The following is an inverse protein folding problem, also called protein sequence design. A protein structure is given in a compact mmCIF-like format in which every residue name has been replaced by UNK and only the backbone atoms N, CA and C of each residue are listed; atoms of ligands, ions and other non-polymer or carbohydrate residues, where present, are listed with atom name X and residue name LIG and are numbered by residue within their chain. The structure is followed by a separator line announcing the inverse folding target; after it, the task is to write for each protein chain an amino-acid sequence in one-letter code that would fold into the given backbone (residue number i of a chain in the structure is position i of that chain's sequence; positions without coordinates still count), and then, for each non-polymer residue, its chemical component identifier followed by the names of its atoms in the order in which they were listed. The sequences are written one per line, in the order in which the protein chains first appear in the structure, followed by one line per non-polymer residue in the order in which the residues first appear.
data_IF_705239511384
#
_entry.id   IF_705239511384
#
_cell.length_a   1.000
_cell.length_b   1.000
_cell.length_c   1.000
_cell.angle_alpha   90.00
_cell.angle_beta   90.00
_cell.angle_gamma   90.00
#
_symmetry.space_group_name_H-M   'P 1'
#
loop_
_entity.id
_entity.type
_entity.pdbx_description
1 polymer ?
#
# COMPACT_ATOMS: atom_id res chain seq x y z
N UNK A 1 26.57 8.02 -21.50
CA UNK A 1 27.15 6.91 -19.87
C UNK A 1 25.63 5.87 -20.33
N UNK A 2 26.11 5.24 -19.81
CA UNK A 2 24.49 4.12 -20.24
C UNK A 2 24.89 3.50 -18.43
N UNK A 3 23.90 3.30 -17.84
CA UNK A 3 23.55 2.79 -16.50
C UNK A 3 22.65 1.77 -16.53
N UNK A 4 22.73 0.22 -16.10
CA UNK A 4 21.88 -0.68 -16.17
C UNK A 4 21.82 -1.34 -14.98
N UNK A 5 20.71 -0.72 -13.86
CA UNK A 5 20.65 -1.52 -13.22
C UNK A 5 20.07 -2.79 -12.85
N UNK A 6 20.79 -3.61 -13.21
CA UNK A 6 19.46 -5.49 -13.28
C UNK A 6 19.22 -5.45 -11.93
N UNK A 7 18.31 -6.23 -11.56
CA UNK A 7 17.57 -6.20 -10.47
C UNK A 7 18.09 -5.44 -8.80
N UNK A 8 16.74 -4.49 -9.14
CA UNK A 8 16.33 -3.09 -8.34
C UNK A 8 16.39 -4.09 -6.89
N UNK A 9 17.51 -3.58 -6.10
CA UNK A 9 17.21 -4.53 -4.87
C UNK A 9 16.90 -4.22 -3.37
N UNK A 10 16.34 -4.50 -2.73
CA UNK A 10 15.39 -4.40 -1.33
C UNK A 10 14.19 -3.34 -1.93
N UNK A 11 13.35 -3.99 -2.94
CA UNK A 11 12.19 -3.70 -3.70
C UNK A 11 11.23 -4.97 -3.45
N UNK A 12 10.02 -5.19 -4.04
CA UNK A 12 9.26 -6.30 -4.09
C UNK A 12 9.35 -6.74 -5.25
N UNK A 13 9.63 -7.91 -5.45
CA UNK A 13 9.25 -8.76 -7.23
C UNK A 13 10.55 -8.00 -7.60
N UNK A 14 10.64 -8.09 -9.03
CA UNK A 14 12.29 -7.68 -10.38
C UNK A 14 11.80 -6.51 -11.02
N UNK A 15 12.54 -5.34 -10.98
CA UNK A 15 12.75 -4.54 -11.76
C UNK A 15 13.59 -4.19 -11.98
N UNK A 16 14.57 -3.84 -13.13
CA UNK A 16 15.43 -2.91 -13.71
C UNK A 16 15.57 -1.63 -14.07
N UNK A 17 16.23 -0.73 -13.65
CA UNK A 17 16.43 0.68 -13.96
C UNK A 17 17.54 0.81 -15.20
N UNK A 18 17.20 1.81 -16.00
CA UNK A 18 17.74 2.01 -17.26
C UNK A 18 18.03 3.34 -17.31
N UNK A 19 18.81 3.87 -17.69
CA UNK A 19 19.95 5.24 -17.31
C UNK A 19 20.86 5.45 -18.76
N UNK A 20 20.25 6.49 -19.83
CA UNK A 20 21.25 6.55 -21.38
C UNK A 20 21.51 8.27 -21.35
N UNK A 21 22.56 8.14 -21.20
CA UNK A 21 22.96 9.94 -21.20
C UNK A 21 24.17 10.03 -22.06
N UNK A 22 23.88 10.84 -22.55
CA UNK A 22 24.98 10.91 -24.04
C UNK A 22 25.59 12.38 -23.83
N UNK A 23 26.58 13.03 -23.57
CA UNK A 23 27.20 14.02 -23.50
C UNK A 23 26.64 15.24 -22.81
N UNK A 24 26.22 14.44 -21.48
CA UNK A 24 25.34 15.02 -20.24
C UNK A 24 24.13 15.17 -20.71
N UNK A 25 23.60 14.83 -21.28
CA UNK A 25 22.07 14.76 -21.73
C UNK A 25 21.37 13.66 -21.39
N UNK A 26 20.22 13.67 -21.00
CA UNK A 26 19.58 12.45 -20.21
C UNK A 26 18.77 11.88 -21.88
N UNK A 27 18.85 10.64 -22.47
CA UNK A 27 18.96 10.12 -23.76
C UNK A 27 17.19 9.13 -23.03
N UNK A 28 17.45 8.60 -22.33
CA UNK A 28 16.25 7.40 -22.12
C UNK A 28 16.17 7.23 -20.45
N UNK A 29 15.30 7.19 -19.62
CA UNK A 29 14.88 6.72 -18.45
C UNK A 29 13.70 6.08 -18.12
N UNK A 30 13.94 4.69 -18.03
CA UNK A 30 12.59 3.51 -17.91
C UNK A 30 13.32 2.91 -17.01
N UNK A 31 11.86 2.51 -15.83
CA UNK A 31 11.96 1.56 -14.78
C UNK A 31 11.44 0.36 -15.63
N UNK A 32 12.36 -0.82 -15.91
CA UNK A 32 12.00 -2.13 -16.42
C UNK A 32 11.08 -3.02 -15.83
N UNK A 33 9.87 -3.36 -15.91
CA UNK A 33 8.88 -4.34 -15.26
C UNK A 33 9.34 -5.88 -15.95
N UNK A 34 10.14 -6.83 -15.55
CA UNK A 34 10.15 -7.63 -16.11
C UNK A 34 9.77 -9.52 -15.55
N UNK A 35 9.07 -9.22 -14.14
CA UNK A 35 7.87 -10.46 -14.14
C UNK A 35 7.01 -10.59 -14.82
N UNK A 36 7.09 -12.21 -15.03
CA UNK A 36 5.76 -12.76 -15.78
C UNK A 36 4.48 -12.51 -15.37
N UNK A 37 3.67 -11.98 -16.23
CA UNK A 37 1.89 -11.63 -15.67
C UNK A 37 1.62 -12.62 -15.40
N UNK A 38 0.42 -12.59 -14.15
CA UNK A 38 0.08 -13.74 -13.49
C UNK A 38 -1.39 -14.11 -14.04
N UNK A 39 -2.16 -13.46 -14.71
CA UNK A 39 -3.29 -13.22 -14.67
C UNK A 39 -4.60 -13.65 -14.22
N UNK A 40 -4.32 -13.07 -12.79
CA UNK A 40 -5.53 -13.39 -12.01
C UNK A 40 -7.18 -12.75 -11.89
N UNK A 41 -6.80 -11.83 -12.92
CA UNK A 41 -8.06 -11.70 -13.43
C UNK A 41 -8.81 -12.93 -14.16
N UNK A 42 -8.18 -13.30 -15.30
CA UNK A 42 -8.79 -14.78 -15.68
C UNK A 42 -8.87 -15.52 -15.19
N UNK A 43 -8.06 -16.19 -13.91
CA UNK A 43 -8.64 -16.88 -13.04
C UNK A 43 -9.09 -16.90 -12.29
N UNK A 44 -9.98 -16.00 -11.80
CA UNK A 44 -11.25 -15.54 -11.13
C UNK A 44 -12.56 -15.80 -12.54
N UNK A 45 -12.54 -15.75 -13.34
CA UNK A 45 -13.51 -16.35 -14.08
C UNK A 45 -14.49 -17.50 -14.02
N UNK A 46 -15.72 -17.56 -13.63
CA UNK A 46 -16.39 -18.72 -13.86
C UNK A 46 -15.88 -18.71 -11.54
N UNK A 47 -15.46 -18.55 -11.08
CA UNK A 47 -15.46 -19.14 -9.81
C UNK A 47 -16.46 -18.03 -8.99
N UNK A 48 -17.20 -19.24 -7.84
CA UNK A 48 -18.10 -18.64 -7.17
C UNK A 48 -17.39 -17.79 -6.27
N UNK A 49 -18.63 -16.85 -5.58
CA UNK A 49 -18.17 -15.29 -4.75
C UNK A 49 -16.98 -15.72 -3.41
N UNK A 50 -17.57 -17.07 -2.91
CA UNK A 50 -16.86 -17.69 -1.55
C UNK A 50 -15.23 -18.11 -2.16
N UNK A 51 -14.82 -18.24 -3.40
CA UNK A 51 -13.79 -18.67 -4.03
C UNK A 51 -12.38 -17.41 -4.30
N UNK A 52 -13.23 -16.27 -4.26
CA UNK A 52 -12.67 -15.02 -5.02
C UNK A 52 -12.01 -14.54 -4.27
N UNK A 53 -11.94 -13.66 -2.76
CA UNK A 53 -11.05 -13.27 -1.90
C UNK A 53 -9.68 -14.03 -1.35
N UNK A 54 -10.16 -15.58 -1.05
CA UNK A 54 -8.71 -16.91 -1.18
C UNK A 54 -7.73 -17.03 -2.07
N UNK A 55 -8.28 -16.64 -3.72
CA UNK A 55 -7.36 -16.64 -4.72
C UNK A 55 -7.21 -15.35 -5.09
N UNK A 56 -7.62 -14.21 -4.68
CA UNK A 56 -6.94 -12.63 -5.41
C UNK A 56 -6.20 -12.39 -3.97
N UNK A 57 -5.97 -12.71 -2.70
CA UNK A 57 -5.14 -12.44 -1.63
C UNK A 57 -3.53 -13.08 -2.12
N UNK A 58 -3.66 -13.98 -3.47
CA UNK A 58 -2.09 -14.51 -3.79
C UNK A 58 -2.10 -13.91 -4.52
N UNK A 59 -2.36 -12.44 -5.07
CA UNK A 59 -1.40 -11.70 -5.50
C UNK A 59 0.20 -11.21 -5.24
N UNK A 60 -0.53 -10.98 -3.80
CA UNK A 60 0.79 -10.33 -2.87
C UNK A 60 1.11 -11.09 -1.53
N UNK A 61 2.24 -11.37 -1.15
CA UNK A 61 2.82 -11.52 0.25
C UNK A 61 2.71 -10.61 1.00
N UNK A 62 2.70 -9.40 0.72
CA UNK A 62 3.19 -8.38 1.40
C UNK A 62 1.94 -7.74 1.92
N UNK A 63 0.40 -7.23 0.93
CA UNK A 63 -0.28 -6.92 0.91
C UNK A 63 -1.85 -7.61 0.73
N UNK A 64 -1.91 -8.70 1.12
CA UNK A 64 -2.43 -9.88 0.73
C UNK A 64 -4.38 -9.25 2.02
N UNK A 65 -4.03 -8.83 2.40
CA UNK A 65 -5.14 -8.78 3.54
C UNK A 65 -6.10 -7.37 2.41
N UNK A 66 -4.77 -6.51 2.14
CA UNK A 66 -5.72 -5.14 1.45
C UNK A 66 -6.34 -5.95 0.47
N UNK A 67 -5.78 -6.82 -0.31
CA UNK A 67 -6.31 -7.58 -1.77
C UNK A 67 -7.44 -8.33 -1.17
N UNK A 68 -7.77 -8.87 -0.40
CA UNK A 68 -8.51 -9.75 0.49
C UNK A 68 -10.09 -9.04 1.08
N UNK A 69 -9.18 -7.62 1.39
CA UNK A 69 -10.78 -6.92 2.12
C UNK A 69 -11.41 -6.05 0.79
N UNK A 70 -10.32 -5.12 0.07
CA UNK A 70 -11.16 -4.67 -1.18
C UNK A 70 -11.86 -6.23 -1.96
N UNK A 71 -11.69 -6.98 -2.42
CA UNK A 71 -12.27 -8.26 -2.71
C UNK A 71 -13.43 -8.49 -2.18
N UNK A 72 -13.67 -8.48 -0.49
CA UNK A 72 -14.88 -8.79 -0.03
C UNK A 72 -15.91 -7.50 -0.09
N UNK A 73 -15.28 -6.37 -0.62
CA UNK A 73 -15.79 -5.00 -0.21
C UNK A 73 -16.34 -4.84 -1.65
N UNK A 74 -15.62 -5.30 -2.38
CA UNK A 74 -16.17 -5.26 -4.15
C UNK A 74 -17.28 -6.45 -4.10
N UNK A 75 -17.20 -7.53 -3.93
CA UNK A 75 -18.22 -8.56 -3.55
C UNK A 75 -19.58 -8.57 -3.39
N UNK A 76 -19.59 -7.66 -1.77
CA UNK A 76 -20.87 -7.39 -1.07
C UNK A 76 -21.41 -6.68 -2.05
N UNK A 77 -20.65 -5.14 -2.51
CA UNK A 77 -21.37 -4.51 -3.30
C UNK A 77 -22.31 -5.09 -4.50
N UNK A 78 -21.51 -6.03 -5.29
CA UNK A 78 -21.99 -6.63 -6.53
C UNK A 78 -23.17 -7.55 -6.04
N UNK A 79 -23.60 -8.28 -4.64
CA UNK A 79 -24.40 -9.50 -4.38
C UNK A 79 -25.04 -8.36 -3.53
N UNK A 80 -25.30 -6.98 -2.94
CA UNK A 80 -26.09 -6.43 -2.26
C UNK A 80 -25.95 -7.06 -0.57
N UNK A 81 -24.57 -7.56 -0.16
CA UNK A 81 -24.55 -7.62 0.95
C UNK A 81 -24.06 -6.47 2.03
N UNK A 82 -24.95 -6.21 2.92
CA UNK A 82 -24.61 -5.53 3.85
C UNK A 82 -23.08 -6.18 5.54
N UNK A 83 -22.25 -5.35 5.67
CA UNK A 83 -21.47 -5.89 6.96
C UNK A 83 -22.12 -5.21 8.02
N UNK A 84 -21.83 -5.84 9.03
CA UNK A 84 -21.99 -4.77 10.68
C UNK A 84 -21.20 -4.05 11.13
N UNK A 85 -21.97 -3.15 12.07
CA UNK A 85 -20.43 -2.19 12.52
C UNK A 85 -19.33 -2.94 13.12
N UNK A 86 -19.75 -4.39 13.69
CA UNK A 86 -18.35 -5.56 14.60
C UNK A 86 -17.73 -5.87 12.97
N UNK A 87 -18.11 -6.56 11.87
CA UNK A 87 -17.38 -6.58 11.03
C UNK A 87 -16.96 -5.96 10.10
N UNK A 88 -17.36 -4.38 10.01
CA UNK A 88 -16.66 -2.76 9.36
C UNK A 88 -15.30 -2.98 10.84
N UNK A 89 -15.23 -2.74 11.82
CA UNK A 89 -14.77 -2.58 12.94
C UNK A 89 -12.84 -3.46 12.99
N UNK A 90 -13.50 -4.97 12.67
CA UNK A 90 -11.93 -5.68 12.87
C UNK A 90 -11.86 -5.55 11.33
N UNK A 91 -12.49 -5.65 10.12
CA UNK A 91 -11.68 -5.34 8.49
C UNK A 91 -11.02 -4.41 9.00
N UNK A 92 -11.06 -2.97 9.60
CA UNK A 92 -10.70 -1.81 10.20
C UNK A 92 -8.91 -2.35 10.72
N UNK A 93 -9.03 -3.06 11.65
CA UNK A 93 -8.14 -3.18 12.68
C UNK A 93 -7.09 -4.09 11.64
N UNK A 94 -7.90 -4.91 11.03
CA UNK A 94 -6.97 -6.03 10.07
C UNK A 94 -6.17 -5.22 9.04
N UNK A 95 -6.73 -3.81 8.18
CA UNK A 95 -5.94 -2.95 7.34
C UNK A 95 -4.82 -2.23 8.06
N UNK A 96 -5.01 -1.66 9.68
CA UNK A 96 -3.95 -1.50 10.02
C UNK A 96 -3.05 -1.80 10.41
N UNK A 97 -3.18 -3.25 11.33
CA UNK A 97 -2.02 -4.58 10.98
C UNK A 97 -1.21 -4.33 9.75
N UNK A 98 -1.81 -4.26 8.72
CA UNK A 98 -1.33 -4.86 7.25
C UNK A 98 -0.68 -3.61 6.94
N UNK A 99 -0.77 -2.40 7.27
CA UNK A 99 -0.21 -1.11 6.93
C UNK A 99 1.51 -0.96 7.87
N UNK A 100 0.82 -1.22 8.90
CA UNK A 100 2.04 -1.30 9.99
C UNK A 100 3.10 -2.29 9.70
N UNK A 101 2.75 -3.88 9.50
CA UNK A 101 3.13 -4.84 8.77
C UNK A 101 4.36 -4.33 6.93
N UNK A 102 3.84 -3.52 6.74
CA UNK A 102 4.40 -3.35 5.38
C UNK A 102 5.26 -2.06 5.50
N UNK A 103 4.48 -1.14 6.33
CA UNK A 103 5.90 0.31 6.79
C UNK A 103 6.93 0.26 7.46
N UNK A 104 6.76 -0.85 8.60
CA UNK A 104 7.83 -1.07 9.56
C UNK A 104 9.25 -1.94 8.41
N UNK A 105 8.66 -2.87 7.58
CA UNK A 105 9.53 -3.47 6.66
C UNK A 105 10.28 -2.76 6.07
N UNK A 106 9.38 -1.76 5.06
CA UNK A 106 9.80 -0.80 4.10
C UNK A 106 11.13 0.47 5.02
N UNK A 107 10.45 0.80 6.46
CA UNK A 107 11.21 1.77 6.77
C UNK A 107 12.41 1.32 7.22
N UNK A 108 12.53 -0.02 8.03
CA UNK A 108 13.54 -0.79 8.98
C UNK A 108 14.62 -1.13 7.58
N UNK A 109 13.66 -2.38 6.58
CA UNK A 109 14.70 -3.05 6.23
C UNK A 109 14.85 -2.77 4.57
N UNK A 110 14.41 -1.58 4.43
CA UNK A 110 14.57 -1.63 2.64
C UNK A 110 15.30 0.15 2.76
N UNK A 111 14.63 0.88 3.48
CA UNK A 111 15.12 2.22 3.66
C UNK A 111 15.92 2.72 4.18
N UNK A 112 16.18 2.40 5.77
CA UNK A 112 17.22 2.75 6.89
C UNK A 112 18.18 2.53 6.09
N UNK A 113 19.04 1.31 5.35
CA UNK A 113 20.19 0.53 5.11
C UNK A 113 20.94 1.82 3.71
N UNK A 114 20.05 2.62 2.92
CA UNK A 114 20.36 3.48 2.27
C UNK A 114 20.95 5.28 3.62
N UNK A 115 20.72 5.22 3.72
CA UNK A 115 20.66 6.44 4.90
C UNK A 115 21.84 6.13 5.82
N UNK A 116 21.89 5.05 6.19
CA UNK A 116 22.89 4.45 6.73
C UNK A 116 24.16 4.44 6.25
N UNK A 117 24.27 3.85 5.26
CA UNK A 117 25.48 3.72 4.04
C UNK A 117 25.83 2.19 3.94
N UNK A 118 24.80 1.28 4.37
CA UNK A 118 24.98 -0.10 4.28
C UNK A 118 23.73 -0.94 3.49
N UNK A 119 24.36 -2.23 2.96
CA UNK A 119 23.66 -2.78 2.38
C UNK A 119 22.59 -3.63 2.50
N UNK A 120 22.37 -4.02 3.56
CA UNK A 120 20.96 -4.40 4.55
C UNK A 120 21.05 -3.58 5.65
N UNK A 121 20.34 -4.04 7.00
CA UNK A 121 19.61 -4.05 8.07
C UNK A 121 20.60 -4.87 9.01
N UNK A 122 21.34 -6.51 8.06
CA UNK A 122 21.95 -7.15 9.05
C UNK A 122 23.40 -7.01 9.14
N UNK A 123 23.89 -5.95 8.95
CA UNK A 123 25.38 -5.81 9.56
C UNK A 123 25.42 -4.78 10.47
N UNK A 124 23.82 -4.06 10.78
CA UNK A 124 23.89 -3.12 11.94
C UNK A 124 23.46 -4.59 12.92
N UNK A 125 22.99 -5.20 13.13
CA UNK A 125 22.80 -6.15 14.36
C UNK A 125 23.79 -6.40 15.16
N UNK A 126 25.11 -6.30 14.29
CA UNK A 126 26.09 -6.04 15.21
C UNK A 126 26.93 -4.76 15.87
N UNK A 127 26.62 -3.61 15.41
CA UNK A 127 26.82 -1.81 15.51
C UNK A 127 25.48 -1.39 16.49
N UNK A 128 24.42 -1.77 15.60
CA UNK A 128 23.38 -0.81 16.01
C UNK A 128 22.09 -1.98 16.44
N UNK A 129 22.29 -3.07 17.69
CA UNK A 129 21.70 -3.97 18.03
C UNK A 129 20.37 -3.77 18.40
N UNK A 130 19.85 -2.28 19.26
CA UNK A 130 18.61 -2.42 19.50
C UNK A 130 17.96 -1.42 18.27
N UNK A 131 18.28 -0.74 17.32
CA UNK A 131 17.82 -0.57 15.92
C UNK A 131 17.28 -1.75 15.62
N UNK A 132 17.76 -2.70 15.44
CA UNK A 132 17.36 -4.04 14.53
C UNK A 132 16.33 -4.65 15.61
N UNK A 133 16.63 -4.80 16.97
CA UNK A 133 15.41 -4.94 17.98
C UNK A 133 14.34 -5.17 17.79
N UNK A 134 14.68 -3.15 17.89
CA UNK A 134 13.00 -2.40 17.89
C UNK A 134 12.46 -2.90 16.97
N UNK A 135 13.07 -3.18 15.19
CA UNK A 135 12.45 -3.10 14.00
C UNK A 135 11.63 -4.65 14.16
N UNK A 136 11.88 -5.22 14.37
CA UNK A 136 11.44 -6.93 14.53
C UNK A 136 10.56 -7.00 15.79
N UNK A 137 10.73 -6.21 16.65
CA UNK A 137 9.49 -6.17 17.93
C UNK A 137 8.22 -5.39 17.37
N UNK A 138 8.43 -4.20 16.77
CA UNK A 138 7.38 -3.76 15.98
C UNK A 138 6.81 -4.62 14.33
N UNK A 139 7.57 -5.09 13.98
CA UNK A 139 6.90 -6.01 13.11
C UNK A 139 6.28 -7.10 13.49
N UNK A 140 6.95 -7.50 14.52
CA UNK A 140 6.22 -8.99 15.00
C UNK A 140 4.45 -8.31 15.58
N UNK A 141 4.93 -6.97 16.19
CA UNK A 141 3.44 -6.63 16.55
C UNK A 141 2.62 -6.69 15.80
N UNK A 142 2.97 -6.03 14.65
CA UNK A 142 2.04 -6.02 13.20
C UNK A 142 1.39 -7.44 12.62
N UNK A 143 2.17 -8.63 12.71
CA UNK A 143 2.17 -9.63 12.56
C UNK A 143 1.18 -10.20 13.70
N UNK A 144 1.31 -9.81 14.70
CA UNK A 144 0.31 -10.19 15.77
C UNK A 144 -0.91 -9.76 15.59
N UNK A 145 -1.45 -8.69 15.30
CA UNK A 145 -2.51 -7.78 14.94
C UNK A 145 -3.01 -8.42 13.93
N UNK A 146 -2.37 -8.87 12.64
CA UNK A 146 -3.18 -9.62 11.28
C UNK A 146 -3.11 -11.25 11.84
N UNK A 147 -2.40 -11.50 12.73
CA UNK A 147 -2.83 -13.36 13.01
C UNK A 147 -4.06 -13.36 13.61
N UNK A 148 -4.20 -12.81 14.89
CA UNK A 148 -5.68 -12.44 15.71
C UNK A 148 -6.92 -12.52 15.38
N UNK A 149 -6.76 -11.17 14.09
CA UNK A 149 -8.27 -10.59 13.37
C UNK A 149 -8.28 -11.34 11.87
N UNK A 150 -7.02 -11.90 11.74
CA UNK A 150 -7.05 -12.56 10.12
C UNK A 150 -6.69 -14.20 9.89
N UNK A 151 -6.53 -14.25 11.35
CA UNK A 151 -6.30 -15.89 11.46
C UNK A 151 -4.75 -16.55 11.01
N UNK A 152 -3.92 -15.51 10.10
CA UNK A 152 -2.85 -15.37 10.09
C UNK A 152 -2.45 -14.09 9.48
N UNK A 153 -0.75 -14.01 9.54
CA UNK A 153 -0.53 -12.78 9.59
C UNK A 153 0.15 -12.51 8.14
N UNK A 154 -0.32 -13.16 6.94
CA UNK A 154 -0.24 -13.29 5.18
C UNK A 154 -1.46 -14.25 5.12
N UNK A 155 -2.34 -13.81 4.13
CA UNK A 155 -2.80 -14.21 3.56
C UNK A 155 -4.20 -15.11 4.49
N UNK A 156 -5.14 -13.72 4.81
CA UNK A 156 -5.99 -14.01 6.09
C UNK A 156 -7.08 -14.71 5.73
N UNK A 157 -7.61 -16.09 6.57
CA UNK A 157 -8.66 -16.83 6.32
C UNK A 157 -9.69 -16.62 7.30
N UNK A 158 -10.18 -15.68 8.21
CA UNK A 158 -11.17 -15.64 8.72
C UNK A 158 -11.84 -14.56 8.03
N UNK A 159 -11.71 -13.46 7.49
CA UNK A 159 -12.73 -12.44 7.10
C UNK A 159 -12.83 -13.27 5.63
N UNK A 160 -14.63 -13.07 5.43
CA UNK A 160 -15.32 -13.90 4.64
C UNK A 160 -16.61 -12.96 4.16
N UNK A 161 -17.28 -13.51 2.98
CA UNK A 161 -18.05 -12.21 2.76
C UNK A 161 -19.46 -12.14 3.48
N UNK A 162 -19.80 -10.79 3.57
CA UNK A 162 -20.87 -10.64 4.85
C UNK A 162 -20.60 -10.67 6.49
N UNK A 163 -18.83 -10.91 6.30
CA UNK A 163 -18.17 -11.11 7.62
C UNK A 163 -17.15 -11.60 8.69
N UNK A 164 -17.07 -12.79 9.42
CA UNK A 164 -15.61 -13.75 9.58
C UNK A 164 -16.53 -14.97 9.69
N UNK A 165 -15.19 -15.90 9.70
CA UNK A 165 -15.80 -17.08 9.97
C UNK A 165 -15.19 -17.75 11.19
N UNK A 166 -14.33 -17.18 11.42
CA UNK A 166 -14.37 -17.34 13.02
C UNK A 166 -14.02 -15.38 13.61
N UNK A 167 -14.20 -15.42 15.31
CA UNK A 167 -14.01 -13.93 15.50
C UNK A 167 -12.62 -13.96 16.34
N UNK A 168 -11.74 -13.22 16.73
CA UNK A 168 -11.24 -13.23 17.77
C UNK A 168 -11.24 -13.17 18.73
N UNK A 169 -10.58 -14.17 19.86
CA UNK A 169 -10.79 -13.97 21.76
C UNK A 169 -10.70 -12.55 21.93
N UNK A 170 -11.46 -12.22 23.06
CA UNK A 170 -11.46 -10.47 23.86
C UNK A 170 -10.53 -10.76 24.27
N UNK A 171 -9.92 -12.10 25.24
CA UNK A 171 -8.64 -11.89 25.82
C UNK A 171 -7.61 -11.50 24.83
N UNK A 172 -7.09 -12.18 23.21
CA UNK A 172 -6.26 -11.66 22.49
C UNK A 172 -6.48 -10.62 22.06
N UNK A 173 -7.25 -9.58 21.99
CA UNK A 173 -7.92 -8.42 21.66
C UNK A 173 -7.11 -7.70 22.62
N UNK A 174 -7.37 -7.83 24.30
CA UNK A 174 -7.00 -7.24 25.03
C UNK A 174 -4.97 -6.96 25.28
N UNK A 175 -4.64 -8.17 24.54
CA UNK A 175 -3.43 -8.93 24.73
C UNK A 175 -2.67 -8.01 23.84
N UNK A 176 -3.46 -7.51 22.77
CA UNK A 176 -3.05 -6.66 21.51
C UNK A 176 -3.02 -5.66 21.92
N UNK A 177 -3.82 -4.91 22.42
CA UNK A 177 -3.86 -3.63 23.21
C UNK A 177 -2.81 -3.39 24.21
N UNK A 178 -2.55 -4.39 25.04
CA UNK A 178 -1.40 -3.99 25.84
C UNK A 178 -0.06 -4.09 25.00
N UNK A 179 -0.09 -4.79 23.68
CA UNK A 179 1.47 -4.53 22.95
C UNK A 179 1.20 -3.32 22.37
N UNK A 180 0.21 -2.81 21.98
CA UNK A 180 0.40 -1.60 21.31
C UNK A 180 0.45 -0.32 22.38
N UNK A 181 0.58 -0.55 23.38
CA UNK A 181 0.89 0.42 24.07
C UNK A 181 2.32 0.63 24.76
N UNK A 182 2.78 -0.79 24.96
CA UNK A 182 3.91 -0.88 25.18
C UNK A 182 4.81 -0.85 23.89
N UNK A 183 4.62 -0.60 22.88
CA UNK A 183 5.28 -0.60 21.67
C UNK A 183 5.39 1.26 21.32
N UNK A 184 4.74 1.90 22.04
CA UNK A 184 4.89 3.59 22.00
C UNK A 184 6.64 4.04 22.50
N UNK A 185 7.25 3.79 23.06
CA UNK A 185 8.53 3.79 23.47
C UNK A 185 9.23 3.71 22.17
N UNK A 186 9.00 2.38 21.79
CA UNK A 186 9.79 2.00 20.09
C UNK A 186 9.76 2.89 19.39
N UNK A 187 8.35 3.51 18.91
CA UNK A 187 7.69 4.54 17.80
C UNK A 187 8.84 5.66 18.66
N UNK A 188 8.55 6.26 19.32
CA UNK A 188 9.28 7.49 19.87
C UNK A 188 10.89 7.58 19.80
N UNK A 189 11.85 6.43 19.52
CA UNK A 189 12.77 6.21 19.29
C UNK A 189 12.73 6.06 17.37
N UNK A 190 11.82 5.32 17.12
CA UNK A 190 11.78 5.23 15.75
C UNK A 190 11.61 6.95 14.92
N UNK A 191 10.67 7.80 15.44
CA UNK A 191 10.45 9.09 14.97
C UNK A 191 11.43 9.99 15.30
N UNK A 192 12.97 9.91 16.77
CA UNK A 192 13.99 10.20 16.46
C UNK A 192 15.18 9.91 15.57
N UNK A 193 14.75 8.66 15.38
CA UNK A 193 15.78 7.91 14.24
C UNK A 193 15.81 8.87 12.77
N UNK A 194 14.22 8.94 12.54
CA UNK A 194 13.66 8.99 10.97
C UNK A 194 14.26 10.69 10.78
N UNK A 195 13.46 11.46 12.32
CA UNK A 195 14.17 12.78 12.04
C UNK A 195 15.57 13.13 12.00
N UNK A 196 16.71 12.11 12.41
CA UNK A 196 18.11 12.51 12.28
C UNK A 196 18.37 11.98 10.83
N UNK A 197 17.71 11.48 9.98
CA UNK A 197 18.23 10.77 8.55
C UNK A 197 18.15 12.21 7.63
N UNK A 198 19.23 12.10 7.10
CA UNK A 198 19.52 13.37 5.81
C UNK A 198 18.65 13.07 4.56
N UNK A 199 17.29 13.13 4.27
CA UNK A 199 16.46 12.91 3.41
C UNK A 199 16.78 13.84 2.23
N UNK A 200 16.84 13.33 0.75
CA UNK A 200 17.16 14.65 -0.25
C UNK A 200 16.81 15.29 -0.24
N UNK A 201 16.83 16.48 -0.83
CA UNK A 201 16.06 17.58 -1.30
C UNK A 201 15.90 16.98 -2.39
N UNK A 202 14.63 17.12 -3.20
CA UNK A 202 13.91 16.93 -4.82
C UNK A 202 12.58 17.60 -4.73
N UNK A 203 12.17 17.78 -5.90
CA UNK A 203 10.85 18.53 -5.73
C UNK A 203 10.51 18.48 -7.54
N UNK A 204 9.28 17.96 -7.57
CA UNK A 204 8.35 17.75 -8.98
C UNK A 204 7.22 17.78 -8.37
N UNK A 205 6.34 18.63 -9.61
CA UNK A 205 4.93 19.09 -9.58
C UNK A 205 4.48 18.08 -9.82
N UNK A 206 3.41 17.23 -9.20
CA UNK A 206 2.31 16.25 -9.32
C UNK A 206 1.31 16.42 -8.73
N UNK A 207 0.40 15.47 -9.57
CA UNK A 207 -1.00 15.32 -9.41
C UNK A 207 -1.08 14.26 -7.84
N UNK A 208 -1.48 14.06 -6.74
CA UNK A 208 -1.66 12.98 -5.64
C UNK A 208 -3.43 12.37 -5.81
N UNK A 209 -3.31 11.22 -5.69
CA UNK A 209 -4.44 10.87 -5.80
C UNK A 209 -4.56 9.83 -4.78
N UNK A 210 -5.76 9.61 -3.66
CA UNK A 210 -6.12 8.94 -2.61
C UNK A 210 -7.56 9.22 -2.61
N UNK A 211 -7.65 7.91 -1.87
CA UNK A 211 -9.48 7.85 -1.33
C UNK A 211 -9.76 8.96 -0.21
N UNK A 212 -11.10 9.17 -0.85
CA UNK A 212 -11.77 9.96 0.51
C UNK A 212 -13.18 10.21 0.94
N UNK A 213 -14.00 11.28 1.47
CA UNK A 213 -15.22 10.99 1.82
C UNK A 213 -14.91 10.79 3.51
N UNK A 214 -16.15 10.95 4.08
CA UNK A 214 -16.41 10.97 5.67
C UNK A 214 -15.33 11.70 6.45
N UNK A 215 -15.05 11.13 7.92
CA UNK A 215 -14.78 12.03 9.04
C UNK A 215 -13.06 11.64 9.48
N UNK A 216 -12.82 9.94 9.28
CA UNK A 216 -11.76 9.09 9.05
C UNK A 216 -10.55 9.40 8.19
N UNK A 217 -9.49 9.18 8.55
CA UNK A 217 -8.28 9.19 8.04
C UNK A 217 -8.64 7.94 6.83
N UNK A 218 -8.72 7.81 4.81
CA UNK A 218 -9.27 7.35 4.12
C UNK A 218 -8.48 6.04 4.24
N UNK A 219 -8.69 4.82 5.20
CA UNK A 219 -7.88 3.48 4.65
C UNK A 219 -9.51 2.92 3.91
N UNK A 220 -10.58 3.06 4.05
CA UNK A 220 -11.81 3.04 3.28
C UNK A 220 -12.70 4.11 3.11
N UNK A 221 -13.08 4.30 1.59
CA UNK A 221 -13.75 5.47 1.45
C UNK A 221 -14.52 4.76 0.26
N UNK A 222 -15.33 6.26 -0.26
CA UNK A 222 -16.32 5.99 -1.25
C UNK A 222 -16.23 6.42 -2.34
N UNK A 223 -15.22 7.68 -2.10
CA UNK A 223 -14.59 8.57 -3.12
C UNK A 223 -13.46 8.57 -3.62
N UNK A 224 -12.87 8.70 -5.06
CA UNK A 224 -11.14 8.97 -5.12
C UNK A 224 -11.26 10.78 -5.00
N UNK A 225 -10.27 11.36 -4.22
CA UNK A 225 -9.85 12.57 -4.14
C UNK A 225 -8.61 12.53 -5.23
N UNK A 226 -8.34 13.96 -5.45
CA UNK A 226 -6.73 14.13 -5.80
C UNK A 226 -6.70 16.04 -5.90
N UNK A 227 -5.30 16.43 -5.75
CA UNK A 227 -4.74 17.37 -5.17
C UNK A 227 -5.27 18.43 -6.99
N UNK A 228 -5.72 17.77 -7.99
CA UNK A 228 -5.93 18.26 -9.10
C UNK A 228 -7.70 18.83 -9.19
N UNK A 229 -8.25 18.63 -8.08
CA UNK A 229 -9.08 18.20 -8.21
C UNK A 229 -10.13 17.17 -8.79
N UNK A 230 -9.76 16.01 -9.13
CA UNK A 230 -10.86 15.03 -8.83
C UNK A 230 -11.34 14.98 -7.62
N UNK A 231 -12.74 14.43 -7.68
CA UNK A 231 -13.95 14.14 -6.57
C UNK A 231 -15.00 13.19 -6.73
N UNK A 232 -14.67 11.76 -7.67
CA UNK A 232 -15.65 10.98 -8.09
C UNK A 232 -16.27 9.46 -7.03
N UNK A 233 -16.96 9.30 -7.24
CA UNK A 233 -17.29 7.66 -6.70
C UNK A 233 -16.01 6.79 -6.87
N UNK A 234 -16.06 5.76 -5.85
CA UNK A 234 -15.34 4.86 -6.31
C UNK A 234 -16.03 3.42 -7.45
N UNK A 235 -17.39 3.82 -7.50
CA UNK A 235 -18.02 3.14 -8.55
C UNK A 235 -17.01 3.48 -10.04
N UNK A 236 -16.91 4.86 -10.07
CA UNK A 236 -16.39 5.18 -11.20
C UNK A 236 -15.21 5.47 -11.70
N UNK A 237 -14.49 4.63 -10.91
CA UNK A 237 -12.81 4.26 -11.10
C UNK A 237 -12.49 4.42 -12.49
N UNK A 238 -13.13 3.63 -12.99
CA UNK A 238 -12.65 3.55 -14.83
C UNK A 238 -12.74 4.57 -15.43
N UNK A 239 -13.68 5.37 -15.46
CA UNK A 239 -13.62 6.76 -15.97
C UNK A 239 -12.67 7.40 -15.33
N UNK A 240 -12.25 7.52 -14.11
CA UNK A 240 -11.44 8.54 -13.35
C UNK A 240 -9.73 8.15 -14.15
N UNK A 241 -9.26 6.82 -13.91
CA UNK A 241 -8.30 5.91 -14.43
C UNK A 241 -7.98 5.74 -15.42
N UNK A 242 -7.00 5.85 -16.40
CA UNK A 242 -6.54 4.99 -17.82
C UNK A 242 -6.05 4.14 -17.08
N UNK A 243 -5.46 3.05 -17.15
CA UNK A 243 -4.34 2.36 -17.30
C UNK A 243 -3.84 2.10 -18.71
N UNK A 244 -2.69 1.76 -19.25
CA UNK A 244 -2.31 1.73 -20.45
C UNK A 244 -1.03 1.07 -20.37
N UNK A 245 -0.35 0.65 -21.39
CA UNK A 245 0.73 -0.71 -21.40
C UNK A 245 1.75 0.71 -22.24
N UNK A 246 3.02 0.04 -21.76
CA UNK A 246 4.08 0.64 -22.25
C UNK A 246 4.94 -0.22 -22.64
N UNK A 247 5.77 -0.53 -23.76
CA UNK A 247 7.32 -1.58 -23.92
C UNK A 247 7.86 -2.31 -23.47
N UNK A 248 8.17 -1.56 -22.69
CA UNK A 248 9.48 -1.98 -21.96
C UNK A 248 8.93 -2.72 -20.47
N UNK A 249 7.36 -2.46 -19.84
CA UNK A 249 7.14 -2.99 -18.82
C UNK A 249 5.85 -4.30 -19.12
N UNK A 250 6.03 -5.35 -18.24
CA UNK A 250 4.92 -6.17 -18.18
C UNK A 250 3.74 -5.80 -17.44
N UNK A 251 4.15 -4.41 -16.30
CA UNK A 251 3.13 -4.23 -15.49
C UNK A 251 2.27 -2.84 -16.60
N UNK A 252 0.78 -2.71 -15.73
CA UNK A 252 -0.14 -1.50 -16.54
C UNK A 252 0.86 -0.02 -15.94
N UNK A 253 1.06 1.06 -16.98
CA UNK A 253 0.98 2.23 -16.37
C UNK A 253 -0.43 2.64 -16.18
N UNK A 254 -0.61 3.78 -15.42
CA UNK A 254 -2.17 4.45 -15.55
C UNK A 254 -1.87 6.62 -15.15
N UNK A 255 -2.67 6.89 -15.89
CA UNK A 255 -3.17 8.26 -16.12
C UNK A 255 -4.38 8.57 -15.27
N UNK A 256 -4.47 9.92 -14.89
CA UNK A 256 -5.89 10.32 -14.23
C UNK A 256 -5.45 11.94 -14.91
N UNK A 257 -6.16 13.01 -14.63
CA UNK A 257 -5.94 14.46 -14.82
C UNK A 257 -4.65 14.66 -15.83
N UNK A 258 -3.62 14.10 -15.26
CA UNK A 258 -1.88 14.56 -15.51
C UNK A 258 -1.32 13.34 -16.15
N UNK A 259 -0.81 12.94 -17.11
CA UNK A 259 0.30 12.13 -17.56
C UNK A 259 0.66 10.92 -16.77
N UNK A 260 1.17 11.73 -15.15
CA UNK A 260 1.41 11.02 -14.13
C UNK A 260 0.70 11.78 -12.79
N UNK A 261 0.53 10.67 -12.10
CA UNK A 261 0.39 10.75 -10.55
C UNK A 261 0.73 9.83 -9.56
N UNK A 262 0.47 10.00 -8.27
CA UNK A 262 1.52 9.61 -7.05
C UNK A 262 0.16 8.95 -6.59
N UNK A 263 0.15 7.92 -6.00
CA UNK A 263 -0.93 7.05 -4.65
C UNK A 263 0.34 6.63 -3.38
N UNK A 264 -0.31 6.44 -2.42
CA UNK A 264 0.11 6.05 -1.20
C UNK A 264 0.41 7.05 -0.48
N UNK A 265 1.28 6.86 0.46
CA UNK A 265 1.82 7.29 1.75
C UNK A 265 1.44 8.61 1.41
N UNK A 266 2.04 9.09 1.00
CA UNK A 266 2.46 10.99 0.93
C UNK A 266 1.59 11.56 0.18
N UNK A 267 0.52 11.04 -1.00
CA UNK A 267 -0.63 11.16 -1.23
C UNK A 267 -1.87 11.67 -0.33
N UNK A 268 -1.83 10.23 0.76
CA UNK A 268 -2.54 10.45 1.59
C UNK A 268 -2.94 11.48 2.68
N UNK A 269 -1.45 11.57 3.34
CA UNK A 269 -0.84 12.71 4.09
C UNK A 269 -1.02 13.99 3.25
N UNK A 270 -1.17 14.56 2.21
CA UNK A 270 -1.70 15.27 1.60
C UNK A 270 -3.13 15.79 1.68
N UNK A 271 -4.15 14.88 1.17
CA UNK A 271 -5.46 15.35 0.88
C UNK A 271 -6.08 15.07 1.97
N UNK A 272 -5.68 14.06 2.92
CA UNK A 272 -6.18 13.88 4.74
C UNK A 272 -5.92 14.63 5.67
N UNK A 273 -4.63 15.68 5.78
CA UNK A 273 -3.90 15.54 6.64
C UNK A 273 -4.72 15.76 7.99
N UNK A 274 -5.62 16.40 7.66
CA UNK A 274 -6.61 17.42 9.31
C UNK A 274 -6.83 16.00 9.87
N UNK A 275 -7.37 14.98 8.82
CA UNK A 275 -7.74 13.28 9.89
C UNK A 275 -7.03 12.84 10.37
N UNK A 276 -5.36 12.81 10.46
CA UNK A 276 -4.47 12.13 11.10
C UNK A 276 -5.28 12.30 12.46
N UNK A 277 -4.80 11.32 13.01
CA UNK A 277 -4.62 11.27 14.61
C UNK A 277 -3.64 12.34 15.39
N UNK A 278 -4.29 13.05 16.85
CA UNK A 278 -3.72 13.83 17.59
C UNK A 278 -1.96 13.44 17.54
N UNK A 279 -1.29 12.18 18.12
CA UNK A 279 -0.63 11.90 18.10
C UNK A 279 0.14 11.76 16.90
N UNK A 280 -0.36 11.07 15.52
CA UNK A 280 0.38 11.47 14.28
C UNK A 280 0.30 12.68 13.67
N UNK A 281 -0.26 13.88 14.05
CA UNK A 281 -0.45 15.44 13.89
C UNK A 281 1.12 15.76 14.23
N UNK A 282 0.82 15.16 15.66
CA UNK A 282 2.30 16.05 16.73
C UNK A 282 3.45 15.97 15.54
N UNK A 283 3.56 13.91 15.92
CA UNK A 283 5.03 13.77 15.06
C UNK A 283 5.29 14.33 13.44
N UNK A 284 3.83 14.14 12.63
CA UNK A 284 3.93 14.77 11.35
C UNK A 284 4.74 16.55 11.54
N UNK A 285 4.34 17.25 12.45
CA UNK A 285 4.13 18.65 12.48
C UNK A 285 6.34 18.25 13.44
N UNK A 286 6.58 17.91 14.10
CA UNK A 286 7.66 17.37 14.43
C UNK A 286 9.09 17.41 13.21
N UNK A 287 8.68 16.11 12.14
CA UNK A 287 8.92 16.14 11.50
C UNK A 287 9.43 17.16 10.25
N UNK A 288 8.61 18.05 10.25
CA UNK A 288 8.46 18.83 9.26
C UNK A 288 7.63 18.71 8.28
N UNK A 289 6.65 17.50 8.03
CA UNK A 289 5.58 16.82 7.30
C UNK A 289 4.49 17.70 6.89
N UNK A 290 4.08 18.10 5.87
CA UNK A 290 2.89 19.07 5.79
C UNK A 290 2.16 18.62 4.68
N UNK A 291 0.52 19.21 4.60
CA UNK A 291 -0.28 18.83 3.29
C UNK A 291 0.16 19.42 2.12
N UNK A 292 1.41 20.38 2.44
CA UNK A 292 2.01 20.89 0.78
C UNK A 292 3.20 20.13 0.42
N UNK A 293 3.60 18.92 1.69
CA UNK A 293 4.82 18.64 0.66
C UNK A 293 4.73 18.13 -0.40
N UNK A 294 6.09 17.82 -1.12
CA UNK A 294 6.44 17.81 -2.42
C UNK A 294 7.14 16.85 -3.08
N UNK A 295 8.37 16.77 -1.78
CA UNK A 295 9.01 15.57 -1.84
C UNK A 295 9.06 14.43 -1.85
N UNK A 296 8.73 13.46 -2.44
CA UNK A 296 8.76 12.11 -2.21
C UNK A 296 10.21 11.68 -1.75
N UNK A 297 10.60 11.63 -1.79
CA UNK A 297 10.88 11.09 -0.04
C UNK A 297 10.43 11.00 1.20
N UNK A 298 9.96 11.93 1.18
CA UNK A 298 8.83 12.53 2.11
C UNK A 298 7.62 10.89 2.36
N UNK A 299 7.99 10.56 1.25
CA UNK A 299 6.98 9.01 1.86
C UNK A 299 7.38 8.44 2.63
N UNK A 300 8.42 8.02 3.15
CA UNK A 300 9.15 7.60 4.58
C UNK A 300 8.90 8.63 5.69
N UNK A 301 8.44 9.55 5.77
CA UNK A 301 7.83 10.21 7.14
C UNK A 301 6.57 10.25 7.03
N UNK A 302 5.66 10.56 5.77
CA UNK A 302 4.36 9.89 5.64
C UNK A 302 4.23 8.64 6.08
N UNK A 303 4.68 7.53 6.14
CA UNK A 303 4.59 6.20 6.28
C UNK A 303 4.92 6.13 7.98
N UNK A 304 5.60 6.52 8.46
CA UNK A 304 5.80 6.89 9.74
C UNK A 304 4.85 7.73 10.48
N UNK A 305 4.70 8.98 10.11
CA UNK A 305 3.22 9.12 10.73
C UNK A 305 1.97 8.04 10.57
N UNK A 306 1.74 7.30 9.52
CA UNK A 306 0.77 6.17 9.07
C UNK A 306 1.15 5.40 10.10
N UNK A 307 1.80 4.85 10.60
CA UNK A 307 2.18 4.08 11.39
C UNK A 307 1.96 4.36 13.16
N UNK A 308 2.21 5.82 13.27
CA UNK A 308 1.51 6.20 14.86
C UNK A 308 -0.04 6.38 14.48
N UNK A 309 -0.56 6.86 13.35
CA UNK A 309 -1.96 7.12 13.25
C UNK A 309 -2.67 5.69 13.27
N UNK A 310 -2.04 4.50 12.52
CA UNK A 310 -2.43 3.13 12.90
C UNK A 310 -2.52 2.22 14.55
N UNK A 311 -1.36 2.69 15.14
CA UNK A 311 -1.27 2.34 16.44
C UNK A 311 -2.40 3.04 17.31
N UNK A 312 -2.79 4.23 17.25
CA UNK A 312 -3.32 5.04 18.14
C UNK A 312 -4.63 4.36 17.87
N UNK A 313 -5.03 4.51 16.51
CA UNK A 313 -6.22 4.30 15.90
C UNK A 313 -7.23 2.80 16.20
N UNK A 314 -6.00 1.78 16.21
CA UNK A 314 -6.15 0.61 16.43
C UNK A 314 -6.31 -0.27 18.18
N UNK A 315 -5.64 1.26 18.93
CA UNK A 315 -5.99 0.80 20.61
C UNK A 315 -7.45 1.36 20.59
N UNK A 316 -7.25 2.73 20.28
CA UNK A 316 -8.93 2.84 20.26
C UNK A 316 -10.45 2.05 19.93
N UNK A 317 -10.07 1.24 18.77
CA UNK A 317 -10.92 0.55 17.88
C UNK A 317 -10.79 -0.58 18.84
N UNK A 318 -9.87 -1.44 19.26
CA UNK A 318 -10.01 -2.07 20.54
C UNK A 318 -10.42 -1.80 21.13
N UNK A 319 -10.77 -0.89 21.78
CA UNK A 319 -11.85 -0.61 23.25
C UNK A 319 -12.55 -0.29 22.49
N UNK A 320 -12.96 0.25 21.59
CA UNK A 320 -14.64 0.15 20.90
C UNK A 320 -15.53 -1.20 20.79
N UNK A 321 -14.47 -2.24 19.92
CA UNK A 321 -15.13 -3.55 19.84
C UNK A 321 -15.28 -4.35 21.54
N UNK A 322 -13.93 -4.05 22.16
CA UNK A 322 -14.35 -4.74 23.80
C UNK A 322 -15.41 -4.38 24.34
N UNK A 323 -15.72 -3.03 24.33
CA UNK A 323 -16.63 -2.51 25.07
C UNK A 323 -18.58 -2.84 24.11
N UNK A 324 -18.26 -2.99 23.28
CA UNK A 324 -19.40 -3.38 22.34
C UNK A 324 -19.54 -4.65 22.66
N UNK A 325 -18.50 -5.74 23.03
CA UNK A 325 -18.70 -7.20 22.94
C UNK A 325 -18.70 -8.02 21.62
N UNK A 326 -17.82 -8.84 21.61
CA UNK A 326 -18.23 -9.70 20.23
C UNK A 326 -19.21 -10.54 19.72
N UNK A 327 -19.65 -10.91 19.39
CA UNK A 327 -21.08 -11.64 19.05
C UNK A 327 -20.76 -12.09 17.51
N UNK A 328 -21.55 -13.71 17.29
CA UNK A 328 -21.66 -14.26 15.94
C UNK A 328 -22.15 -13.63 15.62
N UNK A 329 -22.13 -13.40 13.81
CA UNK A 329 -23.03 -12.78 13.33
C UNK A 329 -23.52 -14.18 12.26
N UNK A 330 -24.71 -14.23 11.93
CA UNK A 330 -24.92 -14.88 10.66
C UNK A 330 -24.96 -14.38 8.87
N UNK A 331 -23.82 -14.89 8.46
CA UNK A 331 -23.64 -14.77 7.30
C UNK A 331 -24.87 -14.81 6.11
N UNK A 332 -25.02 -13.61 5.18
CA UNK A 332 -25.89 -14.01 5.11
C UNK A 332 -25.67 -14.51 3.28
N UNK A 333 -26.83 -14.93 2.46
CA UNK A 333 -26.19 -15.98 1.01
C UNK A 333 -26.73 -14.69 -0.24
N UNK A 334 -26.11 -14.65 -1.07
CA UNK A 334 -26.57 -13.42 -1.74
C UNK A 334 -28.36 -14.38 -2.58
N UNK A 335 -28.79 -13.18 -3.08
CA UNK A 335 -30.35 -13.98 -3.64
C UNK A 335 -30.20 -13.26 -5.12
N UNK A 336 -28.95 -13.08 -6.31
CA UNK A 336 -28.92 -12.99 -7.11
C UNK A 336 -27.27 -12.83 -7.62
N UNK A 337 -27.37 -11.85 -9.05
CA UNK A 337 -25.82 -11.46 -9.95
C UNK A 337 -25.89 -9.71 -9.19
N UNK A 338 -25.02 -9.49 -9.79
CA UNK A 338 -24.79 -7.90 -10.04
C UNK A 338 -23.34 -7.56 -10.39
N UNK A 339 -23.20 -6.13 -10.41
CA UNK A 339 -21.54 -5.58 -10.60
C UNK A 339 -21.58 -4.68 -9.09
N UNK A 340 -20.35 -4.52 -8.99
CA UNK A 340 -19.51 -3.65 -7.35
C UNK A 340 -18.36 -3.86 -7.75
N UNK A 341 -17.93 -2.37 -7.45
CA UNK A 341 -16.67 -1.98 -7.52
C UNK A 341 -16.24 -1.15 -5.68
N UNK A 342 -15.32 -1.30 -5.61
CA UNK A 342 -14.67 -1.16 -4.09
C UNK A 342 -13.32 -0.50 -4.60
N UNK A 343 -12.34 0.25 -3.54
CA UNK A 343 -11.31 0.23 -2.98
C UNK A 343 -11.20 0.30 -1.70
N UNK A 344 -9.37 0.50 -1.51
CA UNK A 344 -8.62 0.21 -0.22
C UNK A 344 -7.10 1.15 -0.17
N UNK A 345 -7.41 2.27 0.94
CA UNK A 345 -5.87 2.60 0.79
C UNK A 345 -5.05 1.21 1.28
N UNK A 346 -4.26 0.94 0.21
CA UNK A 346 -2.97 -0.47 0.72
C UNK A 346 -1.93 0.33 1.16
N UNK A 347 -1.22 -0.19 1.87
CA UNK A 347 0.14 0.08 2.65
C UNK A 347 1.00 1.23 1.58
N UNK A 348 0.79 0.80 0.09
CA UNK A 348 1.57 1.64 -1.28
C UNK A 348 0.76 2.56 -1.94
N UNK A 349 -0.62 2.56 -1.79
CA UNK A 349 -1.79 3.30 -2.23
C UNK A 349 -3.03 2.68 -2.60
N UNK A 350 -3.88 3.35 -3.10
CA UNK A 350 -5.18 2.72 -3.60
C UNK A 350 -5.07 1.72 -4.64
N UNK A 351 -6.29 1.47 -4.15
CA UNK A 351 -6.57 -0.38 -4.85
C UNK A 351 -7.63 -0.48 -5.22
N UNK A 352 -8.15 -1.11 -6.46
CA UNK A 352 -9.52 -1.00 -6.61
C UNK A 352 -9.97 -2.76 -6.99
N UNK A 353 -11.14 -3.03 -6.70
CA UNK A 353 -11.40 -4.50 -7.29
C UNK A 353 -12.70 -3.86 -7.99
N UNK A 354 -13.13 -4.34 -9.05
CA UNK A 354 -14.23 -4.65 -9.35
C UNK A 354 -14.74 -6.12 -9.72
N UNK A 355 -15.62 -6.33 -9.65
CA UNK A 355 -16.58 -7.89 -10.05
C UNK A 355 -18.07 -7.61 -10.57
N UNK A 356 -18.12 -8.37 -11.70
CA UNK A 356 -19.48 -8.77 -12.02
C UNK A 356 -19.77 -10.85 -11.81
N UNK A 357 -21.04 -10.63 -11.50
CA UNK A 357 -21.64 -11.99 -10.97
C UNK A 357 -22.62 -12.39 -11.64
N UNK A 358 -22.87 -13.61 -12.03
CA UNK A 358 -24.02 -13.95 -12.80
C UNK A 358 -25.00 -14.00 -11.28
N UNK A 359 -26.29 -14.63 -12.12
CA UNK A 359 -27.53 -15.16 -11.13
C UNK A 359 -27.06 -16.24 -9.99
N UNK A 360 -26.03 -17.22 -10.66
CA UNK A 360 -25.57 -17.93 -9.59
C UNK A 360 -24.58 -17.94 -8.90
N UNK A 361 -23.90 -16.02 -8.38
CA UNK A 361 -22.65 -15.87 -7.97
C UNK A 361 -21.25 -16.30 -8.55
N UNK A 362 -21.29 -16.67 -9.45
CA UNK A 362 -19.92 -16.70 -10.24
C UNK A 362 -19.64 -15.81 -11.18
N UNK A 363 -18.08 -15.22 -10.51
CA UNK A 363 -17.53 -14.28 -11.79
C UNK A 363 -17.74 -14.21 -13.33
N UNK A 364 -18.55 -13.36 -13.95
CA UNK A 364 -18.39 -13.00 -15.45
C UNK A 364 -17.50 -11.91 -15.72
N UNK A 365 -17.29 -11.10 -14.59
CA UNK A 365 -15.93 -10.14 -15.10
C UNK A 365 -15.39 -9.84 -13.57
N UNK A 366 -13.97 -9.36 -14.48
CA UNK A 366 -13.14 -8.84 -13.32
C UNK A 366 -12.09 -8.18 -13.29
N UNK A 367 -11.74 -7.04 -12.36
CA UNK A 367 -10.94 -6.10 -12.85
C UNK A 367 -10.13 -5.49 -11.63
N UNK A 368 -8.84 -5.16 -11.82
CA UNK A 368 -8.08 -4.69 -10.76
C UNK A 368 -6.78 -3.70 -10.91
N UNK A 369 -7.38 -2.63 -10.14
CA UNK A 369 -6.17 -1.60 -9.95
C UNK A 369 -5.31 -1.14 -9.07
N UNK A 370 -4.31 -1.68 -9.74
CA UNK A 370 -2.90 -1.76 -8.61
C UNK A 370 -2.43 -0.48 -8.26
N UNK A 371 -1.89 -0.31 -7.10
CA UNK A 371 -1.10 1.32 -6.69
C UNK A 371 0.23 1.08 -7.25
N UNK A 372 1.11 0.15 -7.32
CA UNK A 372 2.35 0.24 -7.62
C UNK A 372 1.89 0.46 -9.46
N UNK A 373 1.09 0.14 -10.29
CA UNK A 373 0.86 -0.01 -11.69
C UNK A 373 0.88 1.99 -11.73
N UNK A 374 0.02 2.18 -10.71
CA UNK A 374 -0.77 3.83 -10.82
C UNK A 374 0.71 4.87 -10.25
N UNK A 375 1.74 3.92 -10.09
CA UNK A 375 2.79 4.80 -9.39
C UNK A 375 3.48 4.79 -10.88
N UNK A 376 3.86 3.67 -11.69
CA UNK A 376 5.00 4.08 -12.43
C UNK A 376 5.47 4.94 -13.58
N UNK A 377 4.93 5.45 -14.33
CA UNK A 377 4.59 6.71 -14.74
C UNK A 377 5.36 7.70 -13.82
N UNK A 378 4.91 8.24 -12.50
CA UNK A 378 5.67 9.13 -11.75
C UNK A 378 6.89 8.67 -11.38
N UNK A 379 7.05 7.16 -11.17
CA UNK A 379 8.54 6.93 -10.64
C UNK A 379 9.36 7.68 -12.26
N UNK A 380 9.44 6.88 -13.26
CA UNK A 380 9.66 7.43 -13.95
C UNK A 380 10.22 8.77 -13.97
N UNK A 381 8.78 9.89 -14.15
CA UNK A 381 8.75 11.20 -14.10
C UNK A 381 9.49 11.60 -13.55
N UNK A 382 10.09 11.11 -11.76
CA UNK A 382 10.48 11.53 -11.39
C UNK A 382 12.18 11.14 -11.57
N UNK A 383 12.85 10.16 -11.92
CA UNK A 383 13.99 9.54 -12.22
C UNK A 383 14.31 10.18 -13.14
N UNK A 384 13.68 10.83 -14.00
CA UNK A 384 13.84 11.72 -15.47
C UNK A 384 14.17 13.01 -14.76
N UNK A 385 13.42 13.60 -13.77
CA UNK A 385 13.91 15.01 -13.49
C UNK A 385 15.31 14.56 -12.25
N UNK A 386 15.50 13.78 -12.01
CA UNK A 386 16.24 13.72 -10.64
C UNK A 386 17.73 13.79 -11.25
N UNK A 387 17.90 12.42 -12.36
CA UNK A 387 19.22 12.25 -13.21
C UNK A 387 20.11 13.40 -13.72
N UNK A 388 19.27 14.14 -14.30
CA UNK A 388 20.32 15.31 -14.51
C UNK A 388 21.01 16.44 -13.85
N UNK A 389 21.14 15.93 -12.41
CA UNK A 389 21.55 16.73 -11.14
C UNK A 389 22.70 15.96 -10.54
N UNK A 390 22.42 14.14 -11.01
CA UNK A 390 23.30 13.60 -10.37
C UNK A 390 24.69 13.22 -11.75
N UNK A 391 24.21 13.76 -12.58
CA UNK A 391 25.10 13.13 -14.00
C UNK A 391 26.97 13.25 -13.48
N UNK A 392 27.16 14.16 -12.36
CA UNK A 392 28.68 14.62 -12.45
C UNK A 392 28.85 14.19 -11.03
N UNK A 393 28.17 12.77 -10.29
CA UNK A 393 28.64 12.03 -9.38
C UNK A 393 29.32 10.59 -9.97
N UNK A 394 30.00 9.90 -8.96
CA UNK A 394 30.56 9.16 -9.35
C UNK A 394 29.56 7.83 -9.77
N UNK A 395 29.50 7.03 -10.73
CA UNK A 395 28.40 5.70 -10.96
C UNK A 395 28.18 4.84 -9.64
N UNK A 396 28.59 4.81 -8.89
CA UNK A 396 28.31 4.14 -7.59
C UNK A 396 27.19 5.17 -6.68
N UNK A 397 27.31 6.47 -6.59
CA UNK A 397 26.53 7.11 -5.64
C UNK A 397 25.20 7.68 -6.71
N UNK A 398 25.48 8.13 -8.04
CA UNK A 398 24.49 8.35 -8.78
C UNK A 398 23.54 6.83 -8.85
N UNK A 399 23.83 5.71 -9.01
CA UNK A 399 22.91 4.49 -8.78
C UNK A 399 21.94 4.62 -7.52
N UNK A 400 22.85 4.69 -6.58
CA UNK A 400 22.52 4.41 -5.03
C UNK A 400 21.54 5.80 -4.98
N UNK A 401 21.38 7.03 -5.89
CA UNK A 401 20.22 7.73 -4.90
C UNK A 401 19.08 7.96 -6.22
N UNK A 402 19.03 7.18 -7.55
CA UNK A 402 18.34 6.42 -8.43
C UNK A 402 17.29 5.46 -7.40
N UNK A 403 18.26 4.32 -6.76
CA UNK A 403 17.80 3.48 -6.14
C UNK A 403 16.66 3.91 -5.04
N UNK A 404 17.33 4.63 -4.22
CA UNK A 404 16.47 5.74 -3.12
C UNK A 404 15.39 5.99 -3.45
N UNK A 405 15.28 6.86 -5.03
CA UNK A 405 14.08 7.21 -5.43
C UNK A 405 12.30 6.43 -5.42
N UNK A 406 13.28 5.25 -6.24
CA UNK A 406 12.10 4.05 -6.68
C UNK A 406 11.86 3.32 -4.85
N UNK A 407 12.44 3.08 -4.15
CA UNK A 407 12.29 2.85 -3.04
C UNK A 407 11.17 3.57 -1.82
N UNK A 408 11.69 4.82 -2.43
CA UNK A 408 10.88 5.82 -1.90
C UNK A 408 9.02 5.66 -2.44
N UNK A 409 9.06 5.00 -3.32
CA UNK A 409 7.28 4.89 -3.29
C UNK A 409 7.06 3.31 -2.98
N UNK A 410 8.35 2.83 -2.33
CA UNK A 410 7.71 1.13 -1.96
C UNK A 410 7.16 0.10 -3.40
N UNK A 411 7.90 0.04 -4.47
CA UNK A 411 6.78 -0.66 -5.57
C UNK A 411 6.63 -1.93 -4.72
N UNK A 412 5.55 -2.41 -5.34
CA UNK A 412 5.37 -4.05 -5.24
C UNK A 412 4.75 -4.77 -6.90
N UNK A 413 6.45 -4.87 -7.00
CA UNK A 413 6.12 -5.30 -8.82
C UNK A 413 5.70 -6.57 -9.00
N UNK A 414 5.29 -7.80 -7.72
CA UNK A 414 4.76 -8.65 -8.09
C UNK A 414 3.06 -8.35 -8.16
N UNK A 415 2.44 -7.23 -7.32
CA UNK A 415 1.19 -7.32 -7.70
C UNK A 415 0.99 -6.49 -8.99
N UNK A 416 1.71 -5.34 -9.53
CA UNK A 416 1.62 -5.11 -10.75
C UNK A 416 1.13 -5.69 -12.01
N UNK A 417 2.02 -6.89 -11.93
CA UNK A 417 1.99 -7.71 -13.21
C UNK A 417 0.85 -8.98 -13.17
N UNK A 418 -0.43 -8.71 -12.58
CA UNK A 418 -1.76 -9.90 -12.66
C UNK A 418 -2.22 -9.94 -13.98
N UNK A 419 -2.29 -8.70 -14.82
CA UNK A 419 -3.39 -8.96 -16.39
C UNK A 419 -2.16 -9.16 -17.56
N UNK A 420 -3.11 -9.86 -18.59
CA UNK A 420 -2.37 -10.17 -20.05
C UNK A 420 -4.18 -10.49 -20.70
N UNK A 421 -4.13 -8.96 -21.12
CA UNK A 421 -5.05 -9.41 -22.54
C UNK A 421 -5.00 -10.42 -23.23
N UNK A 422 -4.92 -11.69 -23.41
CA UNK A 422 -4.81 -12.62 -24.83
C UNK A 422 -5.79 -12.26 -25.59
N UNK A 423 -5.29 -11.72 -26.79
CA UNK A 423 -5.97 -12.05 -27.97
C UNK A 423 -5.75 -13.12 -28.58
N UNK A 424 -6.66 -14.12 -28.88
CA UNK A 424 -6.51 -15.11 -29.47
C UNK A 424 -6.85 -14.80 -31.15
N UNK A 425 -6.12 -14.39 -32.25
CA UNK A 425 -6.15 -14.55 -33.45
C UNK A 425 -6.67 -15.88 -34.26
#
# INVERSE_FOLDING_TARGET
MRIEVAHLARIEGHANLVVDAVSGELKECRLEIVESPRFFEGLLKGRHYSDVAPIIARICGVCSNSHTLVSLAATERALGIPISRQTRNLRRLLAYGEILQSHILQLYFMAVPDYLGVPSIFPLARSRRDLVSRALRLKKLANDICNVVGGRPVHPVTPCVGGFSALPQASALQGLRRQLVQALPDLEETVELFSSLPVPEFERETEYLSLGGGSDYPIFGDSIVSSDGICAPVAEYAATIEEYLVPHSTAKFARATRESYMVGPLARARNAFARLSPMARQVAAAMGLSASATNPYHSLLARLVEVIHCVEEAIHLIDAVLLAGLREEALRTPEGGGEGAAAIEAPRGTLFHAYGYDEKGCIETADCVIPTAQNLANIEADLRALVPSLLGLPEAELTRRLEMLVRAYDPCISCSTHLLKVEFV
#
